data_IF_906230967671
#
_entry.id   IF_906230967671
#
_cell.length_a   1.000
_cell.length_b   1.000
_cell.length_c   1.000
_cell.angle_alpha   90.00
_cell.angle_beta   90.00
_cell.angle_gamma   90.00
#
_symmetry.space_group_name_H-M   'P 1'
#
loop_
_entity.id
_entity.type
_entity.pdbx_description
1 polymer ?
#
# COMPACT_ATOMS: atom_id res chain seq x y z
N UNK A 1 -10.73 -4.66 -35.71
CA UNK A 1 -9.46 -3.59 -34.06
C UNK A 1 -11.03 -2.41 -33.74
N UNK A 2 -11.68 -2.91 -33.07
CA UNK A 2 -12.97 -1.79 -32.30
C UNK A 2 -12.10 -1.09 -31.22
N UNK A 3 -11.86 0.18 -31.93
CA UNK A 3 -11.17 1.19 -30.86
C UNK A 3 -11.94 0.92 -29.47
N UNK A 4 -11.25 0.93 -28.35
CA UNK A 4 -11.82 0.95 -27.01
C UNK A 4 -12.18 2.45 -26.86
N UNK A 5 -13.96 2.75 -27.44
CA UNK A 5 -14.30 3.90 -26.85
C UNK A 5 -14.26 4.37 -25.18
N UNK A 6 -12.92 5.73 -24.79
CA UNK A 6 -12.22 5.70 -23.62
C UNK A 6 -13.89 6.62 -23.12
N UNK A 7 -14.62 5.03 -22.33
CA UNK A 7 -15.72 5.28 -21.43
C UNK A 7 -15.62 6.42 -20.57
N UNK A 8 -16.40 7.70 -20.65
CA UNK A 8 -16.19 8.81 -20.17
C UNK A 8 -17.11 8.91 -18.33
N UNK A 9 -16.05 9.42 -17.51
CA UNK A 9 -17.20 9.22 -16.33
C UNK A 9 -17.52 10.72 -16.13
N UNK A 10 -19.20 10.68 -15.68
CA UNK A 10 -19.74 11.71 -15.97
C UNK A 10 -19.26 11.87 -13.84
N UNK A 11 -19.77 13.02 -13.14
CA UNK A 11 -19.23 13.69 -11.98
C UNK A 11 -20.35 12.82 -11.39
N UNK A 12 -21.14 12.98 -11.45
CA UNK A 12 -22.42 11.91 -10.76
C UNK A 12 -22.37 10.50 -10.98
N UNK A 13 -21.70 10.04 -11.85
CA UNK A 13 -21.47 8.22 -11.97
C UNK A 13 -20.16 8.38 -10.55
N UNK A 14 -19.08 9.27 -10.86
CA UNK A 14 -17.91 9.17 -9.72
C UNK A 14 -18.53 8.98 -8.24
N UNK A 15 -19.59 10.11 -8.13
CA UNK A 15 -20.49 10.28 -6.88
C UNK A 15 -20.74 8.67 -6.54
N UNK A 16 -21.60 8.24 -7.11
CA UNK A 16 -22.42 7.26 -7.08
C UNK A 16 -21.32 5.91 -7.09
N UNK A 17 -20.10 5.78 -7.48
CA UNK A 17 -19.60 4.55 -7.20
C UNK A 17 -18.64 5.14 -5.84
N UNK A 18 -17.95 6.14 -5.70
CA UNK A 18 -17.50 6.33 -4.59
C UNK A 18 -18.46 6.11 -3.43
N UNK A 19 -19.28 6.75 -3.03
CA UNK A 19 -20.77 5.98 -2.41
C UNK A 19 -20.95 4.82 -2.24
N UNK A 20 -20.66 3.61 -3.17
CA UNK A 20 -20.93 2.20 -3.10
C UNK A 20 -19.67 1.50 -2.75
N UNK A 21 -18.63 2.55 -2.15
CA UNK A 21 -17.35 1.83 -1.44
C UNK A 21 -17.48 1.89 0.04
N UNK A 22 -18.20 3.03 0.43
CA UNK A 22 -18.88 3.09 1.88
C UNK A 22 -19.35 1.95 2.38
N UNK A 23 -19.63 1.27 1.71
CA UNK A 23 -20.88 0.04 2.13
C UNK A 23 -20.04 -1.20 2.83
N UNK A 24 -20.18 -1.54 4.02
CA UNK A 24 -19.55 -2.14 5.22
C UNK A 24 -19.55 -3.85 4.44
N UNK A 25 -18.29 -3.87 4.30
CA UNK A 25 -17.72 -5.48 3.69
C UNK A 25 -17.46 -5.29 2.09
N UNK A 26 -17.90 -3.95 1.65
CA UNK A 26 -17.21 -3.97 0.28
C UNK A 26 -15.88 -3.64 0.13
N UNK A 27 -14.91 -3.74 -0.77
CA UNK A 27 -14.01 -3.46 -0.60
C UNK A 27 -14.20 -2.56 -2.62
N UNK A 28 -13.01 -1.67 -2.84
CA UNK A 28 -12.96 -0.64 -3.77
C UNK A 28 -12.41 -1.43 -5.14
N UNK A 29 -12.12 -2.64 -4.64
CA UNK A 29 -11.36 -3.47 -6.09
C UNK A 29 -12.76 -4.10 -6.28
N UNK A 30 -14.00 -4.35 -6.18
CA UNK A 30 -14.81 -5.08 -5.90
C UNK A 30 -15.95 -3.95 -6.73
N UNK A 31 -15.84 -2.90 -6.19
CA UNK A 31 -16.60 -2.12 -6.81
C UNK A 31 -16.07 -1.88 -8.53
N UNK A 32 -14.72 -1.63 -8.32
CA UNK A 32 -14.00 -1.04 -9.82
C UNK A 32 -14.17 -2.45 -10.50
N UNK A 33 -14.46 -3.89 -10.19
CA UNK A 33 -14.33 -4.74 -10.92
C UNK A 33 -16.22 -4.72 -12.11
N UNK A 34 -17.27 -4.72 -10.95
CA UNK A 34 -18.48 -4.34 -11.42
C UNK A 34 -18.71 -3.49 -12.55
N UNK A 35 -17.66 -2.66 -12.53
CA UNK A 35 -17.49 -0.82 -13.17
C UNK A 35 -16.77 -1.29 -14.28
N UNK A 36 -16.27 -2.65 -14.45
CA UNK A 36 -15.08 -3.06 -15.63
C UNK A 36 -13.97 -1.37 -15.29
N UNK A 37 -13.76 -0.98 -14.52
CA UNK A 37 -12.48 -0.31 -14.28
C UNK A 37 -11.37 -0.29 -13.55
N UNK A 38 -10.47 0.47 -13.34
CA UNK A 38 -9.08 0.45 -12.37
C UNK A 38 -9.67 0.76 -11.55
N UNK A 39 -9.18 0.02 -10.32
CA UNK A 39 -9.55 0.40 -8.52
C UNK A 39 -8.61 1.77 -8.11
N UNK A 40 -7.45 2.15 -8.76
CA UNK A 40 -7.08 3.27 -8.83
C UNK A 40 -7.62 4.71 -9.00
N UNK A 41 -8.21 4.25 -10.03
CA UNK A 41 -8.97 5.66 -10.07
C UNK A 41 -10.54 5.88 -9.45
N UNK A 42 -10.76 4.91 -8.46
CA UNK A 42 -11.45 4.96 -7.78
C UNK A 42 -10.66 5.46 -6.47
N UNK A 43 -9.58 5.57 -6.19
CA UNK A 43 -9.37 5.85 -5.36
C UNK A 43 -8.61 7.56 -5.60
N UNK A 44 -8.46 8.20 -6.85
CA UNK A 44 -8.12 9.16 -7.02
C UNK A 44 -9.58 10.13 -6.88
N UNK A 45 -10.40 9.67 -7.36
CA UNK A 45 -11.93 10.23 -7.10
C UNK A 45 -12.34 10.35 -5.17
N UNK A 46 -11.98 9.19 -4.63
CA UNK A 46 -12.51 9.11 -3.53
C UNK A 46 -11.45 10.31 -2.42
N UNK A 47 -10.32 10.64 -3.59
CA UNK A 47 -9.15 11.57 -2.73
C UNK A 47 -9.79 13.59 -3.05
N UNK A 48 -10.57 13.18 -3.66
CA UNK A 48 -11.17 14.71 -4.17
C UNK A 48 -12.55 14.57 -3.43
N UNK A 49 -12.34 15.89 -2.50
CA UNK A 49 -13.47 16.09 -1.62
C UNK A 49 -15.30 16.35 -2.96
N UNK A 50 -15.01 16.60 -3.98
CA UNK A 50 -16.04 16.82 -4.66
C UNK A 50 -16.77 15.50 -4.70
N UNK A 51 -15.96 13.99 -4.99
CA UNK A 51 -17.03 12.68 -4.92
C UNK A 51 -16.68 12.10 -3.77
N UNK A 52 -15.89 12.62 -2.57
CA UNK A 52 -15.63 11.71 -1.14
C UNK A 52 -17.16 11.63 -0.48
N UNK A 53 -17.45 10.58 -0.26
CA UNK A 53 -18.82 10.72 0.45
C UNK A 53 -18.61 11.30 1.95
N UNK A 54 -19.33 11.84 2.34
CA UNK A 54 -19.05 12.94 3.64
C UNK A 54 -18.58 11.80 4.46
N UNK A 55 -17.04 12.31 4.97
CA UNK A 55 -16.93 11.10 5.92
C UNK A 55 -17.36 10.90 7.41
N UNK A 56 -18.62 11.97 7.54
CA UNK A 56 -19.67 11.90 9.03
C UNK A 56 -20.48 11.20 8.87
N UNK A 57 -20.74 10.23 7.73
CA UNK A 57 -21.71 9.25 7.70
C UNK A 57 -21.07 7.70 7.80
N UNK A 58 -19.67 7.50 8.09
CA UNK A 58 -18.67 6.38 8.01
C UNK A 58 -18.66 6.51 9.83
N UNK A 59 -19.60 6.74 10.41
CA UNK A 59 -19.32 6.11 12.04
C UNK A 59 -20.85 5.89 12.65
N UNK A 60 -21.46 4.75 12.03
CA UNK A 60 -22.21 3.86 13.17
C UNK A 60 -21.73 2.30 12.40
N UNK A 61 -22.06 1.52 13.34
CA UNK A 61 -21.76 -0.24 13.25
C UNK A 61 -20.96 -0.96 13.13
N UNK A 62 -19.66 -0.63 13.81
CA UNK A 62 -19.16 -2.29 14.77
C UNK A 62 -18.14 -2.92 14.16
N UNK A 63 -17.02 -2.11 13.08
CA UNK A 63 -15.70 -2.50 12.92
C UNK A 63 -15.12 -1.26 12.35
N UNK A 64 -14.60 -0.30 13.22
CA UNK A 64 -13.63 0.11 13.39
C UNK A 64 -12.87 -1.10 13.94
N UNK A 65 -12.18 -1.64 12.74
CA UNK A 65 -11.26 -2.61 12.76
C UNK A 65 -9.85 -1.50 13.54
N UNK A 66 -10.11 -2.26 15.12
CA UNK A 66 -9.05 -1.56 15.79
C UNK A 66 -8.26 -2.53 15.59
N UNK A 67 -7.67 -2.12 14.37
CA UNK A 67 -6.19 -2.69 14.28
C UNK A 67 -5.07 -2.19 15.55
N UNK A 68 -5.21 -2.95 16.77
CA UNK A 68 -4.76 -2.40 17.93
C UNK A 68 -3.49 -3.85 17.92
N UNK A 69 -2.41 -3.42 18.64
CA UNK A 69 -1.29 -4.22 18.61
C UNK A 69 -1.58 -5.16 19.55
N UNK A 70 -2.00 -6.46 19.99
CA UNK A 70 -2.51 -7.30 20.85
C UNK A 70 -0.78 -7.19 21.70
N UNK A 71 -0.91 -7.32 23.19
CA UNK A 71 0.32 -7.71 23.67
C UNK A 71 0.82 -9.23 23.86
N UNK A 72 2.27 -9.46 23.01
CA UNK A 72 2.20 -10.85 22.76
C UNK A 72 3.41 -10.95 23.97
N UNK A 73 2.88 -12.11 25.30
CA UNK A 73 4.05 -12.18 25.82
C UNK A 73 5.06 -13.47 25.32
N UNK A 74 6.36 -13.54 25.17
CA UNK A 74 7.24 -14.48 24.87
C UNK A 74 7.53 -15.28 25.94
N UNK A 75 7.22 -16.35 26.58
CA UNK A 75 7.69 -17.62 27.66
C UNK A 75 8.66 -17.78 26.97
N UNK A 76 9.75 -17.83 27.73
CA UNK A 76 11.45 -18.57 27.49
C UNK A 76 10.82 -20.56 27.53
N UNK A 77 10.78 -20.69 26.98
CA UNK A 77 10.65 -22.28 26.35
C UNK A 77 12.03 -22.87 27.68
N UNK A 78 11.46 -23.38 28.34
CA UNK A 78 12.92 -24.34 28.75
C UNK A 78 14.28 -24.82 27.80
N UNK A 79 14.98 -24.01 28.00
CA UNK A 79 16.26 -24.81 27.22
C UNK A 79 16.63 -26.04 27.49
N UNK A 80 16.19 -27.00 26.81
CA UNK A 80 16.99 -28.28 27.62
C UNK A 80 18.28 -28.07 26.69
N UNK A 81 19.39 -27.69 28.17
CA UNK A 81 20.69 -27.30 28.00
C UNK A 81 21.37 -28.92 27.37
N UNK A 82 21.80 -28.12 26.37
CA UNK A 82 23.31 -29.13 25.29
C UNK A 82 23.23 -28.37 24.04
N UNK A 83 23.28 -27.26 23.62
CA UNK A 83 24.12 -26.91 22.73
C UNK A 83 24.53 -25.68 23.05
N UNK A 84 26.08 -25.75 22.67
CA UNK A 84 27.34 -24.74 23.12
C UNK A 84 26.21 -23.46 22.40
N UNK A 85 26.76 -22.08 23.08
CA UNK A 85 26.37 -20.86 22.12
C UNK A 85 27.17 -20.88 21.24
N UNK A 86 27.10 -21.47 19.68
CA UNK A 86 27.32 -20.55 18.44
C UNK A 86 26.62 -19.09 18.36
N UNK A 87 27.62 -17.85 18.80
CA UNK A 87 27.04 -16.64 18.67
C UNK A 87 26.35 -16.56 17.36
N UNK A 88 24.94 -16.02 17.66
CA UNK A 88 23.92 -16.14 16.82
C UNK A 88 24.34 -14.85 16.11
N UNK A 89 24.34 -14.49 15.04
CA UNK A 89 24.88 -13.78 14.12
C UNK A 89 24.07 -12.29 14.43
N UNK A 90 24.17 -11.50 15.17
CA UNK A 90 23.80 -10.09 15.24
C UNK A 90 22.90 -10.12 13.63
N UNK A 91 21.42 -10.00 14.44
CA UNK A 91 19.94 -9.32 13.26
C UNK A 91 20.53 -8.72 11.82
N UNK A 92 20.98 -9.33 10.90
CA UNK A 92 21.53 -8.43 10.41
C UNK A 92 20.42 -7.68 9.53
N UNK A 93 20.66 -6.33 9.58
CA UNK A 93 19.48 -5.45 9.12
C UNK A 93 18.42 -5.52 7.67
N UNK A 94 17.89 -6.16 8.38
CA UNK A 94 17.00 -6.94 7.38
C UNK A 94 16.86 -5.47 6.45
N UNK A 95 16.95 -6.29 5.31
CA UNK A 95 17.40 -5.76 3.86
C UNK A 95 16.77 -4.39 3.41
N UNK A 96 17.01 -3.38 4.09
CA UNK A 96 16.35 -1.74 3.58
C UNK A 96 15.82 -2.18 2.21
N UNK A 97 14.87 -2.18 1.59
CA UNK A 97 14.24 -1.86 0.17
C UNK A 97 13.64 -0.70 -0.22
N UNK A 98 14.88 0.28 -0.94
CA UNK A 98 14.76 1.90 -1.20
C UNK A 98 14.11 1.75 -3.29
N UNK A 99 13.38 2.15 -3.48
CA UNK A 99 12.75 2.40 -4.30
C UNK A 99 12.11 3.79 -4.93
N UNK A 100 13.00 3.93 -6.16
CA UNK A 100 13.35 5.63 -6.22
C UNK A 100 12.46 5.39 -7.52
N UNK A 101 11.44 6.55 -7.95
CA UNK A 101 11.10 6.92 -9.33
C UNK A 101 11.42 7.64 -10.48
N UNK A 102 11.76 7.65 -11.26
CA UNK A 102 12.55 8.34 -12.03
C UNK A 102 12.01 8.76 -13.37
N UNK A 103 11.52 10.23 -13.91
CA UNK A 103 11.31 11.30 -14.64
C UNK A 103 11.36 10.30 -16.05
N UNK A 104 10.48 9.53 -17.00
CA UNK A 104 10.08 8.85 -17.95
C UNK A 104 9.68 7.24 -17.50
N UNK A 105 8.90 7.06 -16.00
CA UNK A 105 8.24 6.16 -15.87
C UNK A 105 8.99 4.98 -15.44
N UNK A 106 10.70 5.01 -15.75
CA UNK A 106 11.26 4.10 -14.99
C UNK A 106 11.15 3.84 -13.19
N UNK A 107 11.48 3.11 -13.15
CA UNK A 107 11.54 2.08 -11.18
C UNK A 107 12.69 2.01 -10.91
N UNK A 108 13.78 2.49 -9.85
CA UNK A 108 14.75 1.62 -9.77
C UNK A 108 14.35 1.18 -7.96
N UNK A 109 15.18 0.14 -8.06
CA UNK A 109 14.63 -0.39 -6.71
C UNK A 109 16.17 -1.68 -6.22
N UNK A 110 16.07 -1.02 -5.06
CA UNK A 110 17.69 -1.48 -4.64
C UNK A 110 16.95 -2.06 -3.23
N UNK A 111 17.79 -3.27 -2.91
CA UNK A 111 17.36 -4.23 -2.02
C UNK A 111 18.60 -4.56 -1.63
N UNK A 112 18.85 -4.82 0.01
CA UNK A 112 20.28 -5.22 0.90
C UNK A 112 20.91 -4.20 1.57
N UNK A 113 21.93 -4.53 2.11
CA UNK A 113 22.94 -3.60 2.35
C UNK A 113 23.40 -3.07 0.84
N UNK A 114 23.66 -1.49 0.97
CA UNK A 114 24.29 -0.55 0.21
C UNK A 114 24.97 0.48 0.54
N UNK A 115 26.23 1.02 0.46
CA UNK A 115 26.73 2.15 0.95
C UNK A 115 26.18 3.54 0.17
N UNK A 116 25.64 4.36 1.34
CA UNK A 116 25.17 5.62 1.16
C UNK A 116 25.96 6.66 0.25
N UNK A 117 27.51 6.42 0.02
CA UNK A 117 28.17 7.06 -1.02
C UNK A 117 27.79 6.75 -2.26
N UNK A 118 28.04 5.70 -2.62
CA UNK A 118 27.73 4.35 -3.84
C UNK A 118 26.40 5.10 -4.38
N UNK A 119 25.27 5.05 -3.34
CA UNK A 119 23.75 5.63 -4.16
C UNK A 119 23.96 6.52 -4.19
N UNK A 120 24.31 7.62 -3.38
CA UNK A 120 24.06 9.20 -4.17
C UNK A 120 25.42 9.32 -5.42
N UNK A 121 25.89 8.54 -5.61
CA UNK A 121 26.63 8.84 -7.05
C UNK A 121 25.52 8.04 -7.89
N UNK A 122 25.43 7.46 -7.81
CA UNK A 122 24.62 6.42 -8.31
C UNK A 122 23.00 7.70 -9.10
N UNK A 123 22.58 8.00 -7.91
CA UNK A 123 21.51 9.10 -8.31
C UNK A 123 21.91 10.16 -9.14
N UNK A 124 23.00 10.12 -8.44
CA UNK A 124 23.29 11.99 -9.37
C UNK A 124 23.81 11.77 -10.57
N UNK A 125 23.89 10.18 -10.74
CA UNK A 125 24.40 10.02 -12.59
C UNK A 125 22.89 10.15 -13.30
N UNK A 126 22.25 9.43 -12.63
CA UNK A 126 20.68 9.31 -13.19
C UNK A 126 20.38 10.51 -13.25
N UNK A 127 20.58 11.56 -12.39
CA UNK A 127 19.50 13.40 -12.83
C UNK A 127 20.20 14.10 -13.84
N UNK A 128 21.20 13.31 -14.55
CA UNK A 128 21.45 14.36 -15.43
C UNK A 128 21.08 14.07 -17.02
#
# INVERSE_FOLDING_TARGET
MAGRTKRLWTDEEKRSICFQTTAAGVSVAQVARRYAMNANMVFKWLRDPRYAPDAEQTVDAGLADISCFLPVEIIDQPRIDNVVPVADPMPTSAAGTIEIDIAGGHRLRIIGAYDPAALALLIRGLSG
#
